data_IF_979005321910
#
_entry.id   IF_979005321910
#
_cell.length_a   1.000
_cell.length_b   1.000
_cell.length_c   1.000
_cell.angle_alpha   90.00
_cell.angle_beta   90.00
_cell.angle_gamma   90.00
#
_symmetry.space_group_name_H-M   'P 1'
#
loop_
_entity.id
_entity.type
_entity.pdbx_description
1 polymer ?
#
# COMPACT_ATOMS: atom_id res chain seq x y z
N UNK A 1 2.43 -6.82 -20.14
CA UNK A 1 2.40 -7.41 -18.93
C UNK A 1 2.42 -6.30 -17.90
N UNK A 2 1.71 -6.32 -17.04
CA UNK A 2 1.79 -5.53 -15.66
C UNK A 2 2.41 -6.60 -15.06
N UNK A 3 3.76 -6.21 -14.21
CA UNK A 3 4.31 -6.97 -12.97
C UNK A 3 3.35 -6.54 -11.97
N UNK A 4 3.01 -6.98 -11.32
CA UNK A 4 2.49 -6.59 -9.75
C UNK A 4 3.79 -6.79 -8.68
N UNK A 5 4.20 -5.64 -8.56
CA UNK A 5 5.18 -5.84 -7.32
C UNK A 5 4.73 -6.98 -6.53
N UNK A 6 5.47 -7.31 -5.56
CA UNK A 6 5.29 -8.42 -4.63
C UNK A 6 5.38 -7.06 -3.46
N UNK A 7 4.11 -7.43 -2.82
CA UNK A 7 3.62 -6.95 -1.36
C UNK A 7 4.43 -6.51 -0.54
N UNK A 8 4.60 -5.15 -0.17
CA UNK A 8 5.83 -4.64 0.46
C UNK A 8 5.35 -3.76 1.71
N UNK A 9 5.47 -4.84 2.74
CA UNK A 9 5.10 -4.55 4.18
C UNK A 9 5.83 -3.18 4.73
N UNK A 10 5.26 -2.59 5.57
CA UNK A 10 5.66 -0.94 5.84
C UNK A 10 5.16 -0.83 6.92
N UNK A 11 6.15 -0.79 7.66
CA UNK A 11 6.27 -0.26 9.28
C UNK A 11 5.83 1.04 9.26
N UNK A 12 4.57 1.05 10.15
CA UNK A 12 3.83 2.27 10.60
C UNK A 12 4.37 3.11 11.51
N UNK A 13 5.52 3.07 11.57
CA UNK A 13 6.80 4.39 12.36
C UNK A 13 7.21 4.84 11.10
N UNK A 14 7.59 4.44 10.53
CA UNK A 14 8.73 4.61 8.96
C UNK A 14 7.63 5.72 8.58
N UNK A 15 6.33 5.27 8.06
CA UNK A 15 5.10 6.11 7.75
C UNK A 15 5.04 7.31 9.04
N UNK A 16 4.93 7.54 10.12
CA UNK A 16 4.77 8.49 11.03
C UNK A 16 6.25 9.14 10.95
N UNK A 17 6.54 9.20 10.88
CA UNK A 17 7.69 9.91 10.64
C UNK A 17 7.68 10.75 9.65
N UNK A 18 7.32 10.61 8.47
CA UNK A 18 7.27 11.50 7.28
C UNK A 18 6.72 13.06 7.67
N UNK A 19 7.47 13.94 7.41
CA UNK A 19 6.88 15.50 7.95
C UNK A 19 6.34 15.66 6.28
N UNK A 20 5.72 15.21 5.19
CA UNK A 20 5.13 15.66 4.06
C UNK A 20 4.73 14.58 3.91
N UNK A 21 3.56 14.48 2.72
CA UNK A 21 2.77 13.74 1.36
C UNK A 21 4.09 13.61 0.34
N UNK A 22 4.94 14.39 0.65
CA UNK A 22 5.95 14.12 -0.57
C UNK A 22 7.03 12.72 0.11
N UNK A 23 7.25 13.11 1.40
CA UNK A 23 8.49 12.70 2.33
C UNK A 23 7.36 10.81 2.29
N UNK A 24 6.14 11.09 2.20
CA UNK A 24 6.11 9.53 2.39
C UNK A 24 5.79 8.86 0.56
N UNK A 25 5.52 9.53 -0.03
CA UNK A 25 5.67 9.40 -1.83
C UNK A 25 7.15 8.64 -1.95
N UNK A 26 8.29 9.70 -1.03
CA UNK A 26 9.81 9.32 -1.19
C UNK A 26 9.69 8.23 -0.48
N UNK A 27 8.98 7.60 0.70
CA UNK A 27 9.22 6.15 1.39
C UNK A 27 8.45 5.24 0.37
N UNK A 28 7.42 5.62 -0.31
CA UNK A 28 7.15 4.47 -1.04
C UNK A 28 7.56 4.12 -2.15
N UNK A 29 8.37 4.90 -2.95
CA UNK A 29 9.43 4.75 -3.85
C UNK A 29 10.54 3.42 -3.39
N UNK A 30 10.94 4.56 -2.15
CA UNK A 30 12.22 3.59 -1.49
C UNK A 30 11.98 1.96 -1.16
N UNK A 31 10.50 2.11 -0.68
CA UNK A 31 10.17 1.15 -0.38
C UNK A 31 9.95 -0.34 -1.59
N UNK A 32 9.78 0.19 -2.63
CA UNK A 32 9.24 -0.84 -3.75
C UNK A 32 10.82 -0.85 -4.54
N UNK A 33 11.47 -0.29 -3.93
CA UNK A 33 13.08 -0.84 -4.52
C UNK A 33 13.33 0.72 -5.92
N UNK A 34 12.79 1.43 -5.79
CA UNK A 34 12.86 2.31 -6.89
C UNK A 34 13.47 3.45 -6.41
N UNK A 35 14.58 3.91 -6.96
CA UNK A 35 14.85 5.36 -6.91
C UNK A 35 13.83 6.06 -7.26
N UNK A 36 13.99 8.01 -6.67
CA UNK A 36 12.75 8.79 -7.87
C UNK A 36 13.46 9.43 -8.66
N UNK A 37 13.22 8.55 -9.63
CA UNK A 37 14.77 8.87 -10.81
C UNK A 37 13.26 8.60 -12.10
N UNK A 38 13.84 8.81 -13.50
CA UNK A 38 13.14 8.66 -14.34
C UNK A 38 12.39 7.50 -14.87
N UNK A 39 12.83 6.04 -14.33
CA UNK A 39 12.01 4.68 -14.52
C UNK A 39 10.79 4.79 -13.88
N UNK A 40 10.56 5.59 -12.50
CA UNK A 40 9.34 5.03 -12.18
C UNK A 40 8.53 6.66 -12.51
N UNK A 41 8.86 7.74 -13.45
CA UNK A 41 8.11 8.87 -13.64
C UNK A 41 7.46 8.00 -15.06
N UNK A 42 8.94 7.47 -15.68
CA UNK A 42 8.06 6.57 -17.14
C UNK A 42 6.76 5.76 -17.09
N UNK A 43 6.90 4.97 -16.12
CA UNK A 43 6.00 3.88 -15.58
C UNK A 43 4.82 4.50 -14.89
N UNK A 44 4.65 5.71 -14.45
CA UNK A 44 3.38 6.27 -14.24
C UNK A 44 3.28 6.94 -15.13
N UNK A 45 3.48 7.20 -15.69
CA UNK A 45 3.06 8.62 -17.43
C UNK A 45 3.23 9.59 -17.00
N UNK A 46 4.15 10.27 -16.09
CA UNK A 46 4.08 11.62 -15.63
C UNK A 46 5.20 12.34 -15.91
N UNK A 47 5.56 13.56 -16.14
CA UNK A 47 6.30 14.36 -16.31
C UNK A 47 7.06 14.64 -15.06
N UNK A 48 8.52 15.17 -15.37
CA UNK A 48 8.83 15.35 -13.73
C UNK A 48 9.17 16.48 -13.51
N UNK A 49 8.19 17.70 -13.78
CA UNK A 49 7.81 19.02 -12.84
C UNK A 49 6.37 18.80 -12.50
N UNK A 50 5.66 17.82 -12.82
CA UNK A 50 4.35 17.14 -12.01
C UNK A 50 4.90 16.53 -10.98
N UNK A 51 5.79 15.67 -10.82
CA UNK A 51 6.14 14.88 -10.11
C UNK A 51 6.91 15.85 -8.84
N UNK A 52 7.33 16.41 -9.28
CA UNK A 52 8.24 17.45 -8.33
C UNK A 52 7.32 18.14 -7.63
N UNK A 53 6.12 18.70 -8.41
CA UNK A 53 4.95 19.52 -7.28
C UNK A 53 4.79 18.82 -6.60
N UNK A 54 4.15 17.38 -6.85
CA UNK A 54 3.22 16.49 -5.91
C UNK A 54 4.45 16.21 -4.77
N UNK A 55 5.55 16.21 -4.84
CA UNK A 55 6.42 16.36 -3.90
C UNK A 55 6.64 17.87 -2.77
N UNK A 56 6.65 18.42 -3.15
CA UNK A 56 6.57 19.96 -2.57
C UNK A 56 5.19 20.52 -1.74
N UNK A 57 4.38 19.83 -2.26
CA UNK A 57 2.97 19.74 -2.03
C UNK A 57 2.46 21.13 -2.99
N UNK A 58 3.01 21.64 -3.69
CA UNK A 58 2.53 22.82 -4.99
C UNK A 58 1.26 21.99 -5.19
N UNK A 59 1.18 20.95 -5.93
CA UNK A 59 -0.03 20.31 -6.53
C UNK A 59 -0.60 18.99 -6.28
N UNK A 60 -1.94 18.73 -6.28
CA UNK A 60 -2.58 17.83 -5.76
C UNK A 60 -2.09 16.26 -6.38
N UNK A 61 -2.07 15.29 -5.94
CA UNK A 61 -2.16 13.98 -6.66
C UNK A 61 -3.73 13.43 -7.20
N UNK A 62 -3.46 13.49 -8.47
CA UNK A 62 -4.99 12.88 -9.21
C UNK A 62 -4.96 10.93 -8.36
N UNK A 63 -5.91 11.26 -7.63
CA UNK A 63 -6.35 9.75 -7.25
C UNK A 63 -5.64 8.39 -8.45
N UNK A 64 -6.25 8.58 -9.38
CA UNK A 64 -5.75 7.75 -10.55
C UNK A 64 -3.89 7.21 -10.48
N UNK A 65 -3.82 8.50 -10.90
CA UNK A 65 -2.72 8.14 -10.72
C UNK A 65 -1.30 7.81 -9.04
N UNK A 66 -2.22 8.27 -8.31
CA UNK A 66 -1.57 7.88 -6.82
C UNK A 66 -1.94 6.80 -6.43
N UNK A 67 -2.75 5.71 -7.04
CA UNK A 67 -3.11 4.41 -6.56
C UNK A 67 -1.94 3.58 -8.03
N UNK A 68 -1.71 4.25 -9.36
CA UNK A 68 -0.72 3.76 -10.30
C UNK A 68 0.64 3.73 -8.83
N UNK A 69 1.08 4.83 -8.26
CA UNK A 69 1.92 4.70 -7.31
C UNK A 69 2.13 3.34 -6.70
N UNK A 70 0.96 3.69 -5.82
CA UNK A 70 1.13 2.59 -4.80
C UNK A 70 0.98 1.33 -5.44
N UNK A 71 -0.09 0.75 -6.09
CA UNK A 71 0.61 -0.19 -7.27
C UNK A 71 1.83 -0.53 -7.53
N UNK A 72 2.73 0.20 -8.22
CA UNK A 72 3.32 0.01 -8.54
C UNK A 72 4.60 0.12 -7.91
N UNK A 73 5.00 0.28 -6.66
CA UNK A 73 5.73 0.27 -5.40
C UNK A 73 5.24 -0.66 -4.68
N UNK A 74 4.01 -1.12 -4.42
CA UNK A 74 3.90 -2.41 -4.22
C UNK A 74 3.14 -2.26 -2.28
N UNK A 75 3.22 -1.00 -1.86
CA UNK A 75 3.12 -0.27 -1.06
C UNK A 75 2.10 1.01 -0.76
N UNK A 76 1.77 0.94 0.46
CA UNK A 76 0.19 1.99 0.85
C UNK A 76 1.13 3.54 1.49
N UNK A 77 2.27 3.28 1.64
CA UNK A 77 2.77 4.39 2.61
C UNK A 77 1.93 5.61 1.94
N UNK A 78 1.68 6.66 1.25
CA UNK A 78 1.47 7.46 1.32
C UNK A 78 -0.24 7.38 1.36
N UNK A 79 -0.90 6.65 1.42
CA UNK A 79 -2.60 6.89 2.38
C UNK A 79 -2.34 6.80 3.48
N UNK A 80 -1.60 5.45 4.12
CA UNK A 80 -1.18 5.44 5.53
C UNK A 80 -0.63 7.03 6.49
N UNK A 81 0.06 7.25 5.60
CA UNK A 81 0.62 8.88 6.30
C UNK A 81 -0.79 9.96 6.23
N UNK A 82 -1.39 9.99 5.32
CA UNK A 82 -2.73 10.81 5.24
C UNK A 82 -4.23 10.38 6.04
N UNK A 83 -3.47 9.29 6.57
CA UNK A 83 -4.73 8.45 7.85
C UNK A 83 -4.27 9.01 8.98
N UNK A 84 -2.60 9.03 9.09
CA UNK A 84 -2.33 8.88 10.46
C UNK A 84 -2.33 10.70 10.52
N UNK A 85 -2.63 11.51 9.53
CA UNK A 85 -2.25 12.79 9.59
C UNK A 85 -3.66 13.42 9.88
N UNK A 86 -4.91 12.51 9.27
CA UNK A 86 -6.21 12.74 10.55
C UNK A 86 -6.57 11.62 11.15
N UNK A 87 -5.50 11.55 12.48
CA UNK A 87 -5.42 11.21 13.42
C UNK A 87 -6.59 9.75 13.88
N UNK A 88 -5.93 8.86 12.01
CA UNK A 88 -6.14 7.24 12.52
C UNK A 88 -5.02 6.48 13.52
N UNK A 89 -5.09 5.58 13.92
CA UNK A 89 -4.31 4.61 14.36
C UNK A 89 -4.01 3.54 13.61
N UNK A 90 -2.79 3.63 12.86
CA UNK A 90 -2.46 3.07 11.76
C UNK A 90 -2.05 1.06 12.00
N UNK A 91 -2.61 1.40 13.46
CA UNK A 91 -2.24 -0.31 13.97
C UNK A 91 -3.54 -1.02 14.19
N UNK A 92 -4.58 -0.01 13.97
CA UNK A 92 -6.01 -0.89 14.09
C UNK A 92 -6.66 -0.69 12.82
N UNK A 93 -5.60 -0.24 11.81
CA UNK A 93 -6.33 -0.46 10.54
C UNK A 93 -6.33 -2.32 9.78
N UNK A 94 -7.25 -2.40 8.75
CA UNK A 94 -7.26 -3.75 8.26
C UNK A 94 -7.75 -3.43 6.88
N UNK A 95 -7.00 -4.23 5.71
CA UNK A 95 -7.60 -4.36 4.39
C UNK A 95 -8.70 -4.50 4.79
N UNK A 96 -9.98 -3.86 3.53
CA UNK A 96 -11.15 -4.32 3.27
C UNK A 96 -10.77 -6.09 2.47
N UNK A 97 -11.32 -7.13 3.29
CA UNK A 97 -11.28 -8.46 2.64
C UNK A 97 -12.14 -8.49 0.91
N UNK A 98 -11.51 -8.76 0.22
CA UNK A 98 -12.28 -9.09 -0.86
C UNK A 98 -13.39 -10.63 -1.14
N UNK A 99 -14.14 -10.56 -1.43
CA UNK A 99 -15.16 -11.75 -1.77
C UNK A 99 -14.51 -12.88 -1.41
N UNK A 100 -13.49 -13.22 -2.17
CA UNK A 100 -12.54 -14.37 -2.29
C UNK A 100 -11.87 -14.41 -0.83
N UNK A 101 -11.17 -13.66 -0.36
CA UNK A 101 -10.31 -13.68 0.59
C UNK A 101 -11.45 -14.10 2.05
N UNK A 102 -12.87 -13.62 1.60
CA UNK A 102 -14.04 -13.58 2.94
C UNK A 102 -14.17 -14.93 2.92
N UNK A 103 -14.41 -15.53 1.49
CA UNK A 103 -15.01 -17.09 1.22
C UNK A 103 -13.71 -17.84 1.92
N UNK A 104 -12.58 -17.94 1.76
CA UNK A 104 -11.33 -18.40 1.97
C UNK A 104 -11.28 -18.67 3.73
N UNK A 105 -11.51 -17.83 3.77
CA UNK A 105 -11.70 -17.49 5.68
C UNK A 105 -12.75 -18.11 6.50
N UNK A 106 -13.97 -17.90 5.99
CA UNK A 106 -15.23 -18.67 6.22
C UNK A 106 -14.65 -20.07 5.98
N UNK A 107 -14.31 -20.94 4.73
CA UNK A 107 -14.31 -22.37 4.56
C UNK A 107 -12.81 -22.81 5.54
N UNK A 108 -12.09 -22.02 5.73
CA UNK A 108 -11.06 -22.47 6.56
C UNK A 108 -11.37 -22.85 8.00
N UNK A 109 -12.24 -21.50 8.62
CA UNK A 109 -12.97 -21.47 10.13
C UNK A 109 -13.76 -23.09 10.26
N UNK A 110 -14.72 -23.01 8.92
CA UNK A 110 -15.33 -24.20 8.84
C UNK A 110 -14.68 -25.78 8.39
N UNK A 111 -13.75 -25.77 7.97
CA UNK A 111 -12.67 -26.64 7.99
C UNK A 111 -12.23 -27.36 9.50
N UNK A 112 -11.71 -25.93 10.39
CA UNK A 112 -11.15 -26.02 11.72
C UNK A 112 -12.11 -26.36 12.16
N UNK A 113 -13.51 -26.15 12.28
CA UNK A 113 -14.77 -26.75 13.19
C UNK A 113 -14.85 -27.76 12.80
N UNK A 114 -14.52 -28.20 11.88
CA UNK A 114 -15.39 -30.11 11.47
C UNK A 114 -13.78 -30.73 11.92
N UNK A 115 -12.74 -30.35 11.78
CA UNK A 115 -11.56 -31.39 12.56
C UNK A 115 -12.12 -31.41 13.26
N UNK A 116 -12.18 -30.53 14.73
CA UNK A 116 -12.22 -30.60 16.21
C UNK A 116 -13.45 -31.72 16.45
N UNK A 117 -14.30 -31.57 15.21
CA UNK A 117 -15.36 -32.47 15.90
C UNK A 117 -15.08 -33.91 15.03
N UNK A 118 -14.29 -34.20 13.94
CA UNK A 118 -14.62 -35.31 13.57
C UNK A 118 -13.32 -36.40 14.22
N UNK A 119 -12.58 -35.20 14.74
CA UNK A 119 -11.01 -35.87 15.14
C UNK A 119 -10.01 -35.68 14.38
N UNK A 120 -8.41 -35.62 14.17
CA UNK A 120 -8.02 -35.51 13.49
C UNK A 120 -7.56 -37.23 12.50
N UNK A 121 -7.61 -37.13 11.81
CA UNK A 121 -7.75 -38.72 10.29
C UNK A 121 -5.97 -38.83 10.62
N UNK A 122 -5.55 -40.11 11.32
CA UNK A 122 -4.28 -40.85 11.65
C UNK A 122 -3.43 -40.49 10.23
#
# INVERSE_FOLDING_TARGET
MNQLSIPVDVRPEEVMRKQSLGGAIELCAELGGYSLDKTLQQDLGVDKAQFSRWLSGQEGVQWSKFNALMDRCGNDAPVLWMLYQRGYDLNSLRRRETDVERENRLLREEVQALRRVIGRPA
#
